data_IF_421238739839
#
_entry.id   IF_421238739839
#
_cell.length_a   1.000
_cell.length_b   1.000
_cell.length_c   1.000
_cell.angle_alpha   90.00
_cell.angle_beta   90.00
_cell.angle_gamma   90.00
#
_symmetry.space_group_name_H-M   'P 1'
#
loop_
_entity.id
_entity.type
_entity.pdbx_description
1 polymer ?
#
# COMPACT_ATOMS: atom_id res chain seq x y z
N UNK A 1 -37.19 -51.83 0.78
CA UNK A 1 -36.53 -51.27 0.43
C UNK A 1 -36.17 -50.88 0.95
N UNK A 2 -35.15 -50.38 0.58
CA UNK A 2 -34.55 -49.73 0.96
C UNK A 2 -33.89 -48.64 0.73
N UNK A 3 -33.96 -48.36 0.91
CA UNK A 3 -33.30 -47.09 0.71
C UNK A 3 -32.09 -47.00 0.65
N UNK A 4 -31.96 -46.78 0.48
CA UNK A 4 -31.25 -45.76 0.52
C UNK A 4 -30.30 -44.91 0.44
N UNK A 5 -29.80 -44.57 0.59
CA UNK A 5 -29.42 -43.32 0.60
C UNK A 5 -28.67 -42.92 0.48
N UNK A 6 -28.31 -42.21 0.11
CA UNK A 6 -27.04 -41.74 -0.05
C UNK A 6 -26.79 -40.93 0.23
N UNK A 7 -26.23 -40.06 0.42
CA UNK A 7 -25.67 -39.59 0.19
C UNK A 7 -24.57 -38.88 -0.35
N UNK A 8 -24.35 -38.19 -0.07
CA UNK A 8 -24.14 -37.29 -1.13
C UNK A 8 -23.13 -36.44 -0.32
N UNK A 9 -22.77 -36.60 -0.17
CA UNK A 9 -21.55 -35.74 0.06
C UNK A 9 -20.99 -35.18 -0.05
N UNK A 10 -20.79 -34.76 -0.42
CA UNK A 10 -20.39 -33.96 -0.85
C UNK A 10 -19.21 -33.41 -0.64
N UNK A 11 -19.17 -32.67 -0.32
CA UNK A 11 -19.00 -32.42 -0.45
C UNK A 11 -18.12 -31.17 0.04
N UNK A 12 -17.10 -30.78 -0.07
CA UNK A 12 -16.55 -30.13 -0.40
C UNK A 12 -16.11 -29.33 -0.69
N UNK A 13 -15.76 -29.99 -0.76
CA UNK A 13 -15.10 -28.72 -1.34
C UNK A 13 -14.44 -28.07 -0.87
N UNK A 14 -14.28 -27.47 -1.03
CA UNK A 14 -13.96 -26.43 -0.96
C UNK A 14 -12.90 -25.68 -1.18
N UNK A 15 -12.87 -25.76 -1.12
CA UNK A 15 -12.36 -24.70 -0.84
C UNK A 15 -11.55 -24.77 -0.57
N UNK A 16 -11.14 -24.54 -0.62
CA UNK A 16 -9.96 -24.07 -0.92
C UNK A 16 -9.59 -23.53 -1.04
N UNK A 17 -9.25 -23.31 -1.02
CA UNK A 17 -9.02 -22.25 -1.57
C UNK A 17 -8.33 -21.59 -0.93
N UNK A 18 -8.58 -21.33 -0.92
CA UNK A 18 -8.25 -20.32 -0.55
C UNK A 18 -7.03 -20.03 -0.38
N UNK A 19 -6.97 -19.87 -0.41
CA UNK A 19 -5.83 -19.43 -0.19
C UNK A 19 -5.07 -18.92 -0.40
N UNK A 20 -5.46 -19.04 -1.04
CA UNK A 20 -4.66 -18.20 -1.24
C UNK A 20 -4.68 -16.88 -0.50
N UNK A 21 -4.43 -16.82 -0.59
CA UNK A 21 -4.04 -16.06 0.00
C UNK A 21 -3.65 -14.91 -0.34
N UNK A 22 -3.79 -15.39 -0.63
CA UNK A 22 -3.06 -14.52 -0.98
C UNK A 22 -3.23 -13.46 -0.83
N UNK A 23 -2.61 -13.07 -0.55
CA UNK A 23 -2.40 -12.43 -0.53
C UNK A 23 -3.03 -11.21 -0.91
N UNK A 24 -3.81 -10.84 -0.92
CA UNK A 24 -4.06 -9.65 -0.99
C UNK A 24 -4.43 -9.18 0.42
N UNK A 25 -3.56 -8.15 0.39
CA UNK A 25 -3.88 -7.44 1.57
C UNK A 25 -5.38 -6.47 1.58
N UNK A 26 -5.82 -6.93 2.63
CA UNK A 26 -6.96 -5.53 2.38
C UNK A 26 -6.46 -3.93 2.58
N UNK A 27 -6.76 -3.28 1.50
CA UNK A 27 -6.36 -1.29 1.63
C UNK A 27 -6.75 -1.17 2.80
N UNK A 28 -7.76 -1.32 3.77
CA UNK A 28 -7.57 -0.69 5.30
C UNK A 28 -6.58 -0.79 5.95
N UNK A 29 -6.74 -2.27 6.21
CA UNK A 29 -5.45 -3.03 6.81
C UNK A 29 -4.09 -2.42 6.81
N UNK A 30 -3.77 -1.99 4.93
CA UNK A 30 -2.51 -1.28 4.38
C UNK A 30 -2.02 -0.61 4.92
N UNK A 31 -3.02 0.70 4.79
CA UNK A 31 -3.42 1.95 5.30
C UNK A 31 -3.08 2.26 7.04
N UNK A 32 -3.79 1.36 7.83
CA UNK A 32 -3.42 1.46 8.94
C UNK A 32 -1.85 1.21 9.57
N UNK A 33 -1.72 -0.22 9.04
CA UNK A 33 -0.15 -0.33 8.88
C UNK A 33 0.76 0.96 8.39
N UNK A 34 0.83 1.32 7.57
CA UNK A 34 1.63 2.30 7.07
C UNK A 34 0.83 3.78 7.83
N UNK A 35 -0.35 3.78 8.35
CA UNK A 35 -0.33 5.45 9.39
C UNK A 35 0.49 4.83 10.47
N UNK A 36 0.54 3.54 11.24
CA UNK A 36 1.22 3.66 12.47
C UNK A 36 2.74 3.77 12.09
N UNK A 37 3.60 3.38 11.02
CA UNK A 37 4.44 3.46 10.77
C UNK A 37 5.45 4.80 10.70
N UNK A 38 4.27 5.38 10.00
CA UNK A 38 4.55 7.08 9.83
C UNK A 38 4.66 7.27 10.92
N UNK A 39 3.84 7.29 11.63
CA UNK A 39 4.36 7.86 13.30
C UNK A 39 5.36 7.47 13.88
N UNK A 40 5.44 6.03 13.98
CA UNK A 40 6.77 6.03 14.29
C UNK A 40 8.22 6.12 13.96
N UNK A 41 7.82 6.91 12.87
CA UNK A 41 9.05 7.29 11.61
C UNK A 41 9.84 6.26 11.35
N UNK A 42 9.57 4.66 11.27
CA UNK A 42 9.75 4.10 10.27
C UNK A 42 9.10 4.26 8.77
N UNK A 43 8.18 4.81 8.41
CA UNK A 43 7.56 5.07 6.88
C UNK A 43 7.71 6.58 6.82
N UNK A 44 8.22 7.30 5.83
CA UNK A 44 8.06 8.42 4.84
C UNK A 44 7.47 8.78 3.75
N UNK A 45 7.40 9.78 3.35
CA UNK A 45 6.64 9.85 1.87
C UNK A 45 8.08 10.81 1.21
N UNK A 46 7.68 10.46 0.57
CA UNK A 46 9.24 10.53 -0.58
C UNK A 46 8.75 11.63 -1.84
N UNK A 47 9.88 12.53 -2.04
CA UNK A 47 9.84 13.49 -3.12
C UNK A 47 8.74 13.01 -4.21
N UNK A 48 8.88 11.30 -4.69
CA UNK A 48 8.56 11.35 -5.89
C UNK A 48 7.37 10.96 -6.08
N UNK A 49 6.29 10.71 -4.52
CA UNK A 49 5.16 11.04 -4.34
C UNK A 49 5.11 9.13 -3.58
N UNK A 50 5.95 8.52 -3.69
CA UNK A 50 5.66 7.31 -2.93
C UNK A 50 6.40 6.70 -1.34
N UNK A 51 6.16 6.17 -0.90
CA UNK A 51 6.47 6.28 0.09
C UNK A 51 7.85 5.30 0.61
N UNK A 52 8.48 5.49 1.67
CA UNK A 52 10.02 4.75 1.64
C UNK A 52 10.01 4.43 3.03
N UNK A 53 11.09 3.59 3.16
CA UNK A 53 11.46 3.23 4.82
C UNK A 53 12.46 4.29 5.01
N UNK A 54 12.14 4.92 6.17
CA UNK A 54 12.90 5.92 6.36
C UNK A 54 13.74 4.86 7.47
N UNK A 55 13.59 3.78 8.15
CA UNK A 55 14.39 2.93 8.76
C UNK A 55 14.66 1.56 7.87
N UNK A 56 15.46 0.79 7.91
CA UNK A 56 15.48 -0.75 7.15
C UNK A 56 13.72 -1.44 8.45
N UNK A 57 12.76 -2.12 6.98
CA UNK A 57 11.64 -2.55 7.17
C UNK A 57 11.86 -4.22 7.69
N UNK A 58 11.81 -4.65 9.00
CA UNK A 58 12.01 -5.77 9.48
C UNK A 58 10.64 -6.78 9.30
N UNK A 59 9.55 -6.24 9.02
CA UNK A 59 8.41 -6.63 9.61
C UNK A 59 7.58 -6.98 7.97
N UNK A 60 7.29 -7.72 7.66
CA UNK A 60 7.06 -8.67 6.46
C UNK A 60 6.05 -8.09 6.14
N UNK A 61 4.74 -7.59 6.64
CA UNK A 61 3.50 -7.12 6.69
C UNK A 61 3.65 -5.49 6.67
N UNK A 62 4.45 -5.11 7.15
CA UNK A 62 4.59 -3.86 7.18
C UNK A 62 5.39 -3.67 5.46
N UNK A 63 6.21 -4.43 4.96
CA UNK A 63 6.78 -4.43 3.22
C UNK A 63 5.68 -4.77 2.44
N UNK A 64 4.97 -5.54 2.88
CA UNK A 64 3.78 -5.31 2.09
C UNK A 64 2.72 -4.52 1.49
N UNK A 65 1.97 -3.70 3.20
CA UNK A 65 1.33 -3.01 2.82
C UNK A 65 2.23 -1.81 2.06
N UNK A 66 3.28 -0.95 2.60
CA UNK A 66 4.03 -0.10 1.55
C UNK A 66 4.06 -0.62 -0.23
N UNK A 67 4.33 -1.48 -0.66
CA UNK A 67 4.33 -2.37 -1.92
C UNK A 67 2.84 -1.92 -2.28
N UNK A 68 1.62 -2.25 -1.80
CA UNK A 68 0.62 -2.44 -2.32
C UNK A 68 0.02 -0.49 -1.99
N UNK A 69 0.23 -0.04 -1.08
CA UNK A 69 -0.12 1.35 -1.28
C UNK A 69 1.06 1.77 -2.52
N UNK A 70 2.02 1.79 -2.68
CA UNK A 70 2.82 2.30 -4.08
C UNK A 70 2.38 1.97 -5.59
N UNK A 71 1.75 0.72 -5.26
CA UNK A 71 1.22 0.02 -6.45
C UNK A 71 -0.14 0.46 -6.85
N UNK A 72 -1.05 1.05 -5.87
CA UNK A 72 -1.63 2.12 -6.03
C UNK A 72 -1.65 4.05 -6.64
N UNK A 73 -0.68 4.40 -5.61
CA UNK A 73 -0.07 5.38 -6.09
C UNK A 73 0.38 5.37 -7.82
N UNK A 74 1.07 4.82 -7.96
CA UNK A 74 1.42 4.20 -9.28
C UNK A 74 0.55 4.91 -10.73
N UNK A 75 -0.59 3.93 -10.56
CA UNK A 75 -1.98 3.65 -10.95
C UNK A 75 -2.03 4.93 -10.93
N UNK A 76 -3.09 5.46 -9.93
CA UNK A 76 -2.91 7.34 -9.90
C UNK A 76 -2.43 8.07 -10.45
N UNK A 77 -0.68 7.62 -10.19
CA UNK A 77 0.02 8.87 -11.36
C UNK A 77 -0.13 8.49 -12.95
N UNK A 78 -0.09 7.54 -12.68
CA UNK A 78 -0.49 7.13 -14.53
C UNK A 78 -1.75 7.36 -14.91
N UNK A 79 -2.63 7.66 -14.50
CA UNK A 79 -4.03 8.52 -14.81
C UNK A 79 -3.70 9.76 -14.71
N UNK A 80 -3.49 10.05 -13.57
CA UNK A 80 -3.26 11.95 -13.71
C UNK A 80 -2.30 12.18 -14.55
N UNK A 81 -1.11 11.46 -15.05
CA UNK A 81 -0.20 11.94 -15.88
C UNK A 81 -1.35 12.22 -17.24
N UNK A 82 -1.79 10.72 -17.86
CA UNK A 82 -2.62 11.19 -18.98
C UNK A 82 -3.79 12.32 -19.06
N UNK A 83 -4.57 12.50 -17.99
CA UNK A 83 -5.74 13.26 -18.08
C UNK A 83 -4.67 14.87 -18.16
N UNK A 84 -3.58 15.28 -17.43
CA UNK A 84 -2.79 16.51 -17.54
C UNK A 84 -1.60 16.39 -18.69
N UNK A 85 -1.73 15.30 -19.62
CA UNK A 85 -0.66 15.77 -20.43
C UNK A 85 1.10 15.99 -19.98
N UNK A 86 1.24 14.90 -18.93
CA UNK A 86 2.79 15.01 -18.58
C UNK A 86 2.78 13.73 -17.80
N UNK A 87 4.44 13.42 -17.34
CA UNK A 87 4.70 12.13 -17.10
C UNK A 87 3.77 11.96 -15.71
N UNK A 88 3.95 10.75 -15.48
CA UNK A 88 3.25 10.19 -14.64
C UNK A 88 4.63 10.34 -13.16
N UNK A 89 5.92 10.36 -13.37
CA UNK A 89 7.05 10.94 -12.49
C UNK A 89 6.66 12.34 -12.09
N UNK A 90 6.21 12.93 -13.43
CA UNK A 90 5.85 14.64 -12.60
C UNK A 90 4.62 14.90 -11.86
N UNK A 91 3.79 13.71 -12.28
CA UNK A 91 2.10 13.49 -11.38
C UNK A 91 2.43 13.21 -10.10
N UNK A 92 3.55 12.37 -9.96
CA UNK A 92 3.73 11.80 -8.54
C UNK A 92 4.80 13.08 -7.66
N UNK A 93 5.50 13.91 -8.11
CA UNK A 93 6.42 15.16 -7.70
C UNK A 93 5.25 16.10 -7.30
N UNK A 94 4.23 16.16 -7.87
CA UNK A 94 2.88 17.09 -8.04
C UNK A 94 2.06 16.39 -6.72
N UNK A 95 2.11 15.30 -6.52
CA UNK A 95 0.72 14.92 -5.65
C UNK A 95 2.00 14.98 -4.26
N UNK A 96 2.90 14.88 -4.29
CA UNK A 96 3.53 14.90 -3.13
C UNK A 96 3.75 16.42 -2.73
N UNK A 97 4.21 17.77 -3.33
CA UNK A 97 3.63 18.90 -3.04
C UNK A 97 2.37 19.43 -2.90
N UNK A 98 1.40 19.04 -3.08
CA UNK A 98 0.23 19.65 -3.13
C UNK A 98 -0.54 18.72 -2.22
N UNK A 99 -0.59 17.40 -1.68
CA UNK A 99 -0.98 16.60 -1.05
C UNK A 99 -0.39 16.20 0.10
N UNK A 100 0.55 15.39 -0.32
CA UNK A 100 0.94 14.84 0.88
C UNK A 100 2.21 15.76 1.57
N UNK A 101 2.48 16.55 1.11
CA UNK A 101 3.35 17.75 2.43
C UNK A 101 2.36 18.48 3.33
N UNK A 102 1.05 18.98 3.01
CA UNK A 102 0.12 19.65 3.31
C UNK A 102 -0.67 18.58 4.48
N UNK A 103 -0.85 17.14 4.04
CA UNK A 103 -1.46 16.04 4.80
C UNK A 103 -0.44 15.55 5.85
N UNK A 104 1.03 16.00 5.85
CA UNK A 104 2.34 15.58 7.11
C UNK A 104 2.04 15.84 8.26
N UNK A 105 1.43 14.56 9.37
CA UNK A 105 1.55 15.26 10.70
C UNK A 105 2.65 15.69 11.25
N UNK A 106 2.96 16.42 12.65
CA UNK A 106 4.23 16.99 13.20
C UNK A 106 5.06 15.46 13.70
N UNK A 107 5.87 15.49 13.63
CA UNK A 107 6.87 14.24 13.53
C UNK A 107 7.15 13.45 12.51
N UNK A 108 6.19 13.77 11.33
CA UNK A 108 6.22 12.44 10.22
C UNK A 108 7.86 12.93 9.45
N UNK A 109 7.95 11.74 8.35
CA UNK A 109 8.94 12.50 7.63
C UNK A 109 8.82 12.41 6.28
N UNK A 110 9.31 13.03 5.66
CA UNK A 110 9.78 13.11 4.39
C UNK A 110 10.94 13.16 3.67
N UNK A 111 11.16 13.00 2.28
CA UNK A 111 11.89 13.09 1.72
C UNK A 111 12.65 13.86 1.03
N UNK A 112 13.58 14.94 1.30
CA UNK A 112 14.12 15.44 -0.04
C UNK A 112 14.58 15.49 -1.34
N UNK A 113 14.64 16.12 -2.52
CA UNK A 113 14.87 15.93 -3.86
C UNK A 113 16.40 15.52 -3.72
N UNK A 114 17.29 15.75 -2.73
CA UNK A 114 18.84 15.38 -2.22
C UNK A 114 18.55 14.29 -1.74
N UNK A 115 17.72 13.26 -1.71
CA UNK A 115 17.67 12.10 -0.84
C UNK A 115 17.98 11.67 1.06
N UNK A 116 17.34 13.23 1.24
CA UNK A 116 17.64 12.99 2.83
C UNK A 116 16.06 13.13 3.82
N UNK A 117 15.91 12.20 4.79
CA UNK A 117 14.87 11.85 5.09
C UNK A 117 15.04 13.53 6.43
N UNK A 118 13.77 13.96 6.23
CA UNK A 118 13.44 15.68 7.32
C UNK A 118 12.29 15.11 8.04
N UNK A 119 12.30 15.23 9.65
CA UNK A 119 11.40 15.38 10.10
C UNK A 119 10.33 16.48 10.03
N UNK A 120 9.10 16.59 10.01
CA UNK A 120 8.25 17.32 10.27
C UNK A 120 8.00 18.36 11.02
#
# INVERSE_FOLDING_TARGET
MTGKTFTAILAGAVGALMLTGAALADPAQSKALVDAAKSRGDVGEQYDGYLGFVKPASDAALKAAVAEINAGRAQLYREAAARNNVTPEAAGISAFKTVVQAKLAPGEYYKTPEGAWVKK
#
